data_IF_971721039241
#
_entry.id   IF_971721039241
#
_cell.length_a   1.000
_cell.length_b   1.000
_cell.length_c   1.000
_cell.angle_alpha   90.00
_cell.angle_beta   90.00
_cell.angle_gamma   90.00
#
_symmetry.space_group_name_H-M   'P 1'
#
loop_
_entity.id
_entity.type
_entity.pdbx_description
1 polymer ?
#
# COMPACT_ATOMS: atom_id res chain seq x y z
N UNK A 1 -61.43 10.71 -19.86
CA UNK A 1 -60.66 11.50 -18.89
C UNK A 1 -59.82 10.10 -18.40
N UNK A 2 -58.18 10.19 -18.68
CA UNK A 2 -57.38 8.80 -19.25
C UNK A 2 -56.44 9.89 -18.15
N UNK A 3 -56.21 8.88 -17.34
CA UNK A 3 -55.05 9.12 -16.17
C UNK A 3 -53.86 8.45 -16.27
N UNK A 4 -53.15 8.93 -16.91
CA UNK A 4 -51.66 8.54 -17.38
C UNK A 4 -50.99 7.94 -15.93
N UNK A 5 -50.51 7.51 -15.28
CA UNK A 5 -49.83 6.74 -14.10
C UNK A 5 -48.01 7.00 -14.72
N UNK A 6 -47.52 8.17 -14.69
CA UNK A 6 -46.55 8.38 -14.94
C UNK A 6 -45.65 7.17 -13.70
N UNK A 7 -45.19 5.99 -14.52
CA UNK A 7 -44.34 5.41 -13.29
C UNK A 7 -42.70 5.81 -13.48
N UNK A 8 -42.14 7.07 -12.84
CA UNK A 8 -40.95 7.16 -12.74
C UNK A 8 -40.35 5.68 -11.86
N UNK A 9 -39.60 5.22 -13.13
CA UNK A 9 -38.79 4.28 -13.19
C UNK A 9 -37.22 5.66 -12.37
N UNK A 10 -37.01 5.65 -11.17
CA UNK A 10 -35.55 6.01 -10.62
C UNK A 10 -34.63 5.26 -11.29
N UNK A 11 -34.09 5.81 -12.18
CA UNK A 11 -32.33 5.61 -12.61
C UNK A 11 -31.60 4.95 -11.48
N UNK A 12 -31.93 4.58 -10.66
CA UNK A 12 -30.46 4.19 -9.64
C UNK A 12 -29.69 3.63 -10.48
N UNK A 13 -28.52 4.10 -10.44
CA UNK A 13 -26.90 4.21 -11.42
C UNK A 13 -26.78 2.53 -10.13
N UNK A 14 -26.29 2.19 -11.48
CA UNK A 14 -25.57 0.93 -10.96
C UNK A 14 -24.47 1.19 -9.69
N UNK A 15 -24.19 0.03 -8.70
CA UNK A 15 -23.00 0.52 -7.33
C UNK A 15 -21.94 0.43 -8.26
N UNK A 16 -20.59 1.58 -7.59
CA UNK A 16 -19.89 0.95 -7.76
C UNK A 16 -19.22 0.11 -7.72
N UNK A 17 -18.19 -0.42 -8.33
CA UNK A 17 -17.38 -1.35 -8.43
C UNK A 17 -15.87 -0.89 -7.54
N UNK A 18 -15.18 -1.66 -6.36
CA UNK A 18 -14.21 -1.21 -5.76
C UNK A 18 -13.30 -2.68 -5.79
N UNK A 19 -12.05 -2.82 -6.28
CA UNK A 19 -11.66 -4.22 -6.13
C UNK A 19 -10.97 -3.67 -5.13
N UNK A 20 -10.41 -5.22 -4.57
CA UNK A 20 -9.30 -5.84 -2.65
C UNK A 20 -8.27 -6.51 -3.22
N UNK A 21 -7.19 -5.95 -3.59
CA UNK A 21 -6.15 -6.17 -3.75
C UNK A 21 -5.42 -6.94 -2.30
N UNK A 22 -5.34 -7.74 -2.00
CA UNK A 22 -4.93 -8.67 -0.37
C UNK A 22 -4.80 -9.65 -0.61
N UNK A 23 -3.42 -10.26 -0.05
CA UNK A 23 -2.79 -11.60 -0.28
C UNK A 23 -3.58 -12.36 1.02
N UNK A 24 -3.80 -11.82 2.16
CA UNK A 24 -4.09 -12.39 3.31
C UNK A 24 -6.06 -12.94 3.17
N UNK A 25 -6.46 -13.89 3.09
CA UNK A 25 -7.56 -13.98 2.64
C UNK A 25 -8.72 -14.03 3.71
N UNK A 26 -8.23 -14.07 5.03
CA UNK A 26 -9.15 -13.31 6.00
C UNK A 26 -9.50 -12.39 6.17
N UNK A 27 -8.21 -11.31 6.02
CA UNK A 27 -8.34 -10.20 5.85
C UNK A 27 -9.45 -9.47 4.62
N UNK A 28 -9.01 -9.95 3.52
CA UNK A 28 -9.48 -9.60 2.38
C UNK A 28 -10.87 -9.67 2.58
N UNK A 29 -11.61 -10.34 3.43
CA UNK A 29 -13.07 -11.25 3.20
C UNK A 29 -13.70 -10.06 4.32
N UNK A 30 -13.23 -9.82 5.49
CA UNK A 30 -13.76 -9.12 6.41
C UNK A 30 -13.63 -7.58 5.70
N UNK A 31 -12.84 -7.34 4.99
CA UNK A 31 -12.64 -5.85 4.50
C UNK A 31 -13.57 -5.72 3.41
N UNK A 32 -13.89 -6.88 2.30
CA UNK A 32 -15.22 -6.45 1.65
C UNK A 32 -16.50 -6.90 2.23
N UNK A 33 -16.78 -7.45 3.50
CA UNK A 33 -17.79 -7.23 4.40
C UNK A 33 -18.33 -6.17 5.02
N UNK A 34 -17.29 -5.30 5.50
CA UNK A 34 -17.05 -3.87 6.12
C UNK A 34 -17.47 -3.35 4.79
N UNK A 35 -16.79 -3.21 3.77
CA UNK A 35 -17.29 -2.11 2.66
C UNK A 35 -18.57 -2.29 2.18
N UNK A 36 -19.10 -3.49 1.70
CA UNK A 36 -20.71 -3.50 1.60
C UNK A 36 -21.61 -3.51 2.72
N UNK A 37 -21.28 -3.49 4.01
CA UNK A 37 -22.03 -2.98 4.83
C UNK A 37 -22.28 -1.75 5.31
N UNK A 38 -21.54 -0.58 5.06
CA UNK A 38 -21.52 0.65 5.03
C UNK A 38 -21.21 1.66 4.00
N UNK A 39 -21.51 0.78 2.43
CA UNK A 39 -21.45 1.89 1.35
C UNK A 39 -21.96 1.24 0.43
N UNK A 40 -22.89 1.56 -0.32
CA UNK A 40 -23.66 1.28 -1.47
C UNK A 40 -22.83 0.96 -2.70
N UNK A 41 -21.57 -0.19 -2.68
CA UNK A 41 -20.69 -0.40 -3.46
C UNK A 41 -20.61 -1.98 -3.81
N UNK A 42 -20.43 -2.42 -4.65
CA UNK A 42 -20.01 -3.76 -5.22
C UNK A 42 -18.27 -4.42 -4.93
N UNK A 43 -17.53 -5.13 -4.14
CA UNK A 43 -16.31 -5.13 -4.06
C UNK A 43 -16.06 -6.14 -4.78
N UNK A 44 -14.57 -6.25 -5.70
CA UNK A 44 -14.06 -7.82 -6.10
C UNK A 44 -12.71 -8.16 -5.69
N UNK A 45 -12.98 -9.59 -5.11
CA UNK A 45 -11.56 -9.48 -4.58
C UNK A 45 -10.52 -9.80 -5.75
N UNK A 46 -9.15 -9.20 -5.63
CA UNK A 46 -8.28 -9.27 -6.97
C UNK A 46 -7.10 -10.11 -6.41
N UNK A 47 -6.85 -11.44 -6.89
CA UNK A 47 -6.09 -12.14 -6.50
C UNK A 47 -4.57 -11.99 -8.05
N UNK A 48 -5.21 -11.96 -8.95
CA UNK A 48 -4.00 -11.94 -10.36
C UNK A 48 -4.04 -10.19 -10.61
N UNK A 49 -2.95 -9.65 -11.04
CA UNK A 49 -3.17 -8.15 -11.05
C UNK A 49 -3.57 -8.13 -12.80
N UNK A 50 -3.80 -8.76 -13.57
CA UNK A 50 -4.76 -9.05 -15.00
C UNK A 50 -6.47 -8.59 -14.42
N UNK A 51 -6.57 -9.04 -13.25
CA UNK A 51 -8.16 -8.83 -13.22
C UNK A 51 -8.21 -7.58 -12.70
N UNK A 52 -7.32 -6.44 -12.58
CA UNK A 52 -7.54 -5.19 -12.36
C UNK A 52 -7.87 -4.78 -13.94
N UNK A 53 -7.79 -5.09 -14.84
CA UNK A 53 -8.34 -4.56 -16.09
C UNK A 53 -9.83 -5.23 -16.76
N UNK A 54 -10.12 -6.10 -15.72
CA UNK A 54 -11.63 -6.81 -16.30
C UNK A 54 -12.82 -5.44 -16.09
N UNK A 55 -12.69 -4.53 -14.75
CA UNK A 55 -13.78 -3.97 -14.42
C UNK A 55 -13.14 -2.79 -14.46
N UNK A 56 -14.22 -1.29 -14.44
CA UNK A 56 -14.01 -0.25 -14.38
C UNK A 56 -14.29 0.11 -12.71
N UNK A 57 -13.31 -0.01 -12.16
CA UNK A 57 -12.66 -0.23 -10.99
C UNK A 57 -13.39 1.68 -10.74
N UNK A 58 -14.06 2.04 -9.21
CA UNK A 58 -13.96 3.66 -8.77
C UNK A 58 -12.91 3.79 -7.91
N UNK A 59 -12.46 2.86 -6.95
CA UNK A 59 -11.74 2.33 -6.43
C UNK A 59 -10.99 1.09 -6.09
N UNK A 60 -9.22 1.50 -5.82
CA UNK A 60 -8.81 -0.06 -5.77
C UNK A 60 -7.72 0.14 -4.57
N UNK A 61 -8.63 -0.53 -3.52
CA UNK A 61 -7.90 -0.91 -2.08
C UNK A 61 -6.84 -1.94 -2.19
N UNK A 62 -5.32 -1.39 -1.88
CA UNK A 62 -4.20 -2.44 -2.08
C UNK A 62 -3.56 -2.66 -0.67
N UNK A 63 -3.12 -3.80 -0.21
CA UNK A 63 -2.40 -4.01 0.90
C UNK A 63 -0.54 -3.26 0.66
N UNK A 64 -0.27 -2.92 1.47
CA UNK A 64 1.68 -2.54 1.50
C UNK A 64 2.17 -3.75 1.45
N UNK A 65 1.27 -4.78 1.59
CA UNK A 65 2.03 -6.75 1.53
C UNK A 65 2.32 -6.87 -0.07
N UNK A 66 1.56 -6.22 -1.00
CA UNK A 66 1.46 -6.29 -2.58
C UNK A 66 2.64 -5.62 -3.14
N UNK A 67 3.40 -5.73 -3.87
CA UNK A 67 4.58 -5.22 -4.65
C UNK A 67 3.84 -4.20 -5.51
N UNK A 68 4.45 -3.63 -5.44
CA UNK A 68 3.75 -2.25 -6.97
C UNK A 68 4.76 -3.28 -8.39
N UNK A 69 3.77 -2.93 -9.04
CA UNK A 69 3.86 -3.72 -10.41
C UNK A 69 4.80 -2.07 -11.48
N UNK A 70 6.21 -2.51 -11.90
CA UNK A 70 7.18 -1.72 -12.44
C UNK A 70 6.89 0.16 -12.02
N UNK A 71 6.89 0.01 -10.84
CA UNK A 71 7.00 1.48 -10.23
C UNK A 71 6.10 1.76 -9.81
N UNK A 72 5.10 1.41 -10.31
CA UNK A 72 3.42 2.19 -9.88
C UNK A 72 2.58 1.21 -9.35
N UNK A 73 1.86 2.14 -8.59
CA UNK A 73 0.41 1.37 -8.03
C UNK A 73 -0.38 0.74 -8.38
N UNK A 74 -0.71 1.15 -9.51
CA UNK A 74 -1.66 -0.02 -10.29
C UNK A 74 -1.04 0.07 -12.09
N UNK A 75 -0.98 -1.37 -12.14
CA UNK A 75 -0.96 -1.72 -13.49
C UNK A 75 -1.54 -0.28 -14.45
N UNK A 76 -1.64 -0.15 -15.83
CA UNK A 76 -1.33 0.75 -16.50
C UNK A 76 -3.12 0.82 -17.36
N UNK A 77 -3.43 -0.51 -17.38
CA UNK A 77 -4.77 -1.18 -17.86
C UNK A 77 -6.05 -0.49 -16.94
N UNK A 78 -5.66 -0.05 -15.39
CA UNK A 78 -6.41 -0.35 -14.20
C UNK A 78 -6.77 0.86 -14.14
N UNK A 79 -7.65 1.35 -14.18
CA UNK A 79 -8.78 2.22 -13.55
C UNK A 79 -9.33 2.17 -12.57
N UNK A 80 -9.33 3.85 -11.64
CA UNK A 80 -9.54 3.82 -10.29
C UNK A 80 -8.88 4.69 -9.24
N UNK A 81 -9.01 5.01 -7.95
CA UNK A 81 -8.41 5.87 -7.10
C UNK A 81 -7.77 4.70 -6.40
N UNK A 82 -6.25 5.26 -5.81
CA UNK A 82 -5.50 3.78 -5.21
C UNK A 82 -5.69 4.58 -3.88
N UNK A 83 -6.57 3.22 -2.63
CA UNK A 83 -5.83 3.32 -1.51
C UNK A 83 -5.47 2.07 -1.28
N UNK A 84 -4.25 2.85 -0.27
CA UNK A 84 -3.51 1.72 0.54
C UNK A 84 -3.79 1.34 1.98
N UNK A 85 -3.47 0.56 2.38
CA UNK A 85 -3.84 -0.28 3.92
C UNK A 85 -2.98 -0.51 4.50
N UNK A 86 -2.62 -0.40 5.57
CA UNK A 86 -2.06 -1.17 6.63
C UNK A 86 -2.39 -1.72 7.71
N UNK A 87 -1.37 -2.37 8.83
CA UNK A 87 -1.35 -2.46 10.07
C UNK A 87 -0.21 -1.86 10.85
N UNK A 88 0.27 -0.79 10.11
CA UNK A 88 1.37 -0.37 10.92
C UNK A 88 2.19 0.37 9.22
N UNK A 89 1.66 2.06 9.37
CA UNK A 89 1.91 3.05 8.47
C UNK A 89 3.21 3.68 9.01
N UNK A 90 4.59 3.13 8.77
CA UNK A 90 5.98 3.87 9.31
C UNK A 90 5.93 5.44 8.41
N UNK A 91 6.50 6.24 9.28
CA UNK A 91 6.97 7.25 7.94
C UNK A 91 7.71 7.16 6.31
N UNK A 92 8.37 6.29 6.61
CA UNK A 92 8.88 6.05 5.29
C UNK A 92 7.67 5.32 4.09
N UNK A 93 7.24 4.12 4.94
CA UNK A 93 6.14 3.62 4.21
C UNK A 93 5.23 4.31 3.72
N UNK A 94 4.33 5.35 4.63
CA UNK A 94 3.44 6.06 4.39
C UNK A 94 3.64 7.60 2.94
N UNK A 95 5.64 7.43 3.04
CA UNK A 95 5.66 9.35 2.27
C UNK A 95 5.66 7.94 0.95
N UNK A 96 6.48 6.97 0.90
CA UNK A 96 6.36 6.01 -0.44
C UNK A 96 5.55 5.81 -1.13
N UNK A 97 4.08 5.17 -0.80
CA UNK A 97 3.04 5.28 -1.38
C UNK A 97 2.11 6.47 -1.63
N UNK A 98 2.50 7.39 -0.96
CA UNK A 98 1.54 8.82 -1.38
C UNK A 98 3.10 9.17 -2.45
N UNK A 99 3.96 9.44 -3.04
CA UNK A 99 4.80 9.70 -3.27
C UNK A 99 4.39 9.14 -4.67
N UNK A 100 4.36 7.87 -5.07
CA UNK A 100 4.21 6.56 -6.02
C UNK A 100 2.09 6.81 -6.48
N UNK A 101 1.65 7.88 -5.99
CA UNK A 101 0.30 8.52 -6.30
C UNK A 101 -0.74 7.72 -5.28
N UNK A 102 -0.54 7.22 -4.81
CA UNK A 102 -1.92 6.40 -3.05
C UNK A 102 -2.51 8.34 -3.11
N UNK A 103 -3.67 7.62 -3.31
CA UNK A 103 -4.88 8.94 -3.09
C UNK A 103 -5.83 8.73 -1.58
N UNK A 104 -5.55 7.49 -1.00
CA UNK A 104 -5.63 7.04 0.18
C UNK A 104 -4.84 6.63 0.82
N UNK A 105 -4.59 6.68 2.26
CA UNK A 105 -4.09 5.83 3.45
C UNK A 105 -4.82 5.33 3.95
N UNK A 106 -4.94 4.37 4.26
CA UNK A 106 -5.68 3.27 5.69
C UNK A 106 -5.17 2.80 6.83
N UNK A 107 -4.91 3.06 7.78
CA UNK A 107 -4.22 2.27 8.44
C UNK A 107 -4.91 1.46 9.50
N UNK A 108 -4.82 0.22 9.73
CA UNK A 108 -6.19 -0.61 10.62
C UNK A 108 -6.16 -0.08 11.94
N UNK A 109 -5.15 0.53 12.55
CA UNK A 109 -5.11 0.84 14.44
C UNK A 109 -5.79 2.11 14.27
N UNK A 110 -6.53 2.55 13.10
CA UNK A 110 -7.98 4.24 13.38
C UNK A 110 -8.86 2.79 13.33
N UNK A 111 -10.37 3.57 13.53
CA UNK A 111 -11.10 2.79 13.93
C UNK A 111 -11.97 3.43 12.28
N UNK A 112 -13.25 2.30 12.27
CA UNK A 112 -14.27 2.13 11.13
C UNK A 112 -14.38 3.29 10.73
N UNK A 113 -14.79 4.11 11.81
CA UNK A 113 -15.26 6.00 11.22
C UNK A 113 -14.47 6.76 10.40
N UNK A 114 -13.04 6.65 10.99
CA UNK A 114 -11.78 7.25 10.45
C UNK A 114 -11.88 6.51 8.63
N UNK A 115 -11.39 5.10 9.02
CA UNK A 115 -11.95 4.62 7.49
C UNK A 115 -12.34 4.94 6.19
N UNK A 116 -14.27 5.14 7.02
CA UNK A 116 -15.20 5.29 5.86
C UNK A 116 -15.18 6.82 5.45
N UNK A 117 -14.46 7.59 6.35
CA UNK A 117 -14.27 8.94 6.01
C UNK A 117 -12.82 9.16 5.25
N UNK A 118 -11.94 8.68 5.16
CA UNK A 118 -11.36 8.19 4.18
C UNK A 118 -11.48 7.98 2.68
N UNK A 119 -12.18 7.10 2.84
CA UNK A 119 -13.01 6.42 1.90
C UNK A 119 -14.21 7.49 0.93
N UNK A 120 -14.50 8.16 1.53
CA UNK A 120 -15.53 9.14 1.43
C UNK A 120 -14.98 10.46 0.35
N UNK A 121 -13.98 10.95 1.62
CA UNK A 121 -12.81 12.27 0.86
C UNK A 121 -11.90 11.73 -0.68
N UNK A 122 -11.34 10.35 -0.84
CA UNK A 122 -11.15 9.86 -2.00
C UNK A 122 -12.17 9.51 -3.05
N UNK A 123 -13.16 9.41 -2.85
CA UNK A 123 -14.44 9.50 -3.83
C UNK A 123 -14.97 10.86 -3.99
N UNK A 124 -14.56 11.70 -3.50
CA UNK A 124 -14.96 13.33 -3.25
C UNK A 124 -13.46 13.90 -4.48
N UNK A 125 -12.71 13.04 -4.63
CA UNK A 125 -11.22 13.45 -5.53
C UNK A 125 -10.05 14.27 -4.82
N UNK A 126 -10.29 13.50 -3.66
CA UNK A 126 -9.13 14.41 -2.17
C UNK A 126 -8.45 13.39 -1.93
N UNK A 127 -7.04 13.79 -1.75
CA UNK A 127 -6.12 12.91 -0.80
C UNK A 127 -6.37 12.82 0.82
N UNK A 128 -6.75 12.13 0.71
CA UNK A 128 -7.15 11.31 2.63
C UNK A 128 -6.07 10.55 3.60
N UNK A 129 -5.70 10.76 4.58
CA UNK A 129 -5.29 9.72 5.23
C UNK A 129 -5.83 9.65 6.11
N UNK A 130 -6.45 8.60 7.05
CA UNK A 130 -6.72 8.28 8.32
C UNK A 130 -5.65 8.68 9.50
N UNK A 131 -5.69 9.10 10.91
CA UNK A 131 -5.29 9.84 11.62
C UNK A 131 -3.54 9.44 12.15
N UNK A 132 -3.96 7.57 12.25
CA UNK A 132 -2.48 7.36 12.30
C UNK A 132 -1.52 7.23 11.36
N UNK A 133 -2.00 7.14 10.17
CA UNK A 133 -1.41 6.82 8.45
C UNK A 133 -1.05 8.61 8.51
N UNK A 134 -1.82 9.96 8.78
CA UNK A 134 -1.98 10.91 8.76
C UNK A 134 -0.20 11.31 9.25
N UNK A 135 -0.27 10.80 10.84
CA UNK A 135 1.02 10.99 12.30
C UNK A 135 2.10 10.27 11.57
N UNK A 136 1.88 9.51 10.53
CA UNK A 136 3.39 8.94 10.07
C UNK A 136 3.74 9.36 8.74
N UNK A 137 2.85 10.07 8.06
CA UNK A 137 3.34 11.23 6.67
C UNK A 137 3.99 12.71 7.86
N UNK A 138 3.32 12.97 9.04
CA UNK A 138 3.79 14.34 9.67
C UNK A 138 5.00 13.81 9.71
N UNK A 139 5.21 13.27 10.78
CA UNK A 139 6.81 12.48 11.46
C UNK A 139 7.72 12.83 10.63
N UNK A 140 7.49 13.12 9.33
CA UNK A 140 8.25 13.11 8.32
C UNK A 140 10.13 13.48 8.76
N UNK A 141 10.45 12.03 8.64
CA UNK A 141 11.69 11.74 9.17
C UNK A 141 12.51 10.66 8.05
N UNK A 142 11.78 10.53 7.01
CA UNK A 142 12.26 9.85 5.85
C UNK A 142 13.40 10.10 5.22
N UNK A 143 13.89 10.80 5.53
CA UNK A 143 15.43 11.03 5.19
C UNK A 143 16.08 10.90 6.69
N UNK A 144 15.81 11.20 8.05
CA UNK A 144 16.41 10.82 9.18
C UNK A 144 16.39 9.36 9.54
N UNK A 145 15.38 8.69 8.75
CA UNK A 145 15.77 7.50 8.91
C UNK A 145 16.69 6.98 8.47
N UNK A 146 17.21 7.38 7.14
CA UNK A 146 18.04 6.60 6.73
C UNK A 146 19.67 6.97 7.02
N UNK A 147 19.58 8.54 7.53
CA UNK A 147 20.92 9.02 8.48
C UNK A 147 21.33 8.11 9.82
N UNK A 148 19.83 7.64 10.38
CA UNK A 148 20.47 6.40 11.48
C UNK A 148 20.82 5.14 11.07
N UNK A 149 21.45 4.45 9.89
CA UNK A 149 22.23 4.17 9.82
C UNK A 149 23.25 4.27 9.69
N UNK A 150 24.17 3.85 10.25
CA UNK A 150 26.28 3.82 10.02
C UNK A 150 26.32 3.96 8.72
N UNK A 151 27.50 4.37 8.15
CA UNK A 151 28.09 3.82 6.90
C UNK A 151 28.30 2.31 6.45
N UNK A 152 28.45 1.28 7.64
CA UNK A 152 28.07 -0.03 7.34
C UNK A 152 27.18 -0.28 7.10
N UNK A 153 26.37 0.10 7.64
CA UNK A 153 25.15 -0.58 7.61
C UNK A 153 23.67 0.09 6.37
N UNK A 154 24.71 1.17 5.81
CA UNK A 154 23.90 2.09 4.59
C UNK A 154 24.55 0.86 3.41
N UNK A 155 25.87 0.05 3.66
CA UNK A 155 26.29 -0.30 2.58
C UNK A 155 26.22 -1.74 2.81
N UNK A 156 25.58 -2.39 3.47
CA UNK A 156 24.58 -3.67 3.81
C UNK A 156 23.19 -3.55 3.25
N UNK A 157 22.69 -2.68 3.54
CA UNK A 157 21.68 -2.34 3.00
C UNK A 157 21.20 -2.52 1.94
N UNK A 158 21.94 -1.75 0.93
CA UNK A 158 22.30 -1.68 -0.35
C UNK A 158 22.63 -2.96 -1.29
N UNK A 159 23.41 -3.21 -0.37
CA UNK A 159 23.74 -4.77 -1.04
C UNK A 159 22.81 -5.82 -1.19
N UNK A 160 21.74 -5.64 -0.36
CA UNK A 160 20.71 -6.72 0.39
C UNK A 160 19.65 -6.12 -0.60
N UNK A 161 19.41 -4.91 -0.91
CA UNK A 161 18.06 -4.29 -1.91
C UNK A 161 18.89 -5.09 -3.15
N UNK A 162 19.78 -4.87 -3.25
CA UNK A 162 20.50 -5.66 -4.92
C UNK A 162 20.32 -6.91 -5.20
N UNK A 163 19.63 -7.80 -4.10
CA UNK A 163 19.60 -9.02 -4.07
C UNK A 163 20.90 -10.52 -3.50
N UNK A 164 21.77 -9.35 -3.26
CA UNK A 164 22.92 -10.18 -2.99
C UNK A 164 22.07 -10.78 -1.00
N UNK A 165 22.51 -12.20 -0.95
CA UNK A 165 22.03 -13.02 -0.15
C UNK A 165 23.28 -12.42 1.58
N UNK A 166 23.09 -12.98 2.48
CA UNK A 166 23.76 -12.27 4.32
C UNK A 166 24.96 -13.14 3.48
N UNK A 167 25.40 -14.24 2.85
CA UNK A 167 26.42 -14.77 3.08
C UNK A 167 27.80 -14.24 1.85
N UNK A 168 26.70 -13.51 0.72
CA UNK A 168 27.53 -12.91 -0.49
C UNK A 168 27.69 -11.61 0.07
N UNK A 169 26.40 -10.74 0.67
CA UNK A 169 27.36 -9.38 1.11
C UNK A 169 28.89 -9.67 2.42
N UNK A 170 28.41 -10.66 3.29
CA UNK A 170 29.63 -11.07 4.07
C UNK A 170 30.68 -11.38 3.72
N UNK A 171 31.03 -12.19 2.59
CA UNK A 171 32.36 -12.70 1.36
C UNK A 171 33.12 -11.25 1.20
N UNK A 172 31.81 -10.35 0.24
CA UNK A 172 31.80 -9.01 0.08
C UNK A 172 32.45 -8.16 0.88
N UNK A 173 32.08 -7.69 1.91
CA UNK A 173 32.23 -7.22 2.94
C UNK A 173 33.65 -7.74 4.45
N UNK A 174 33.98 -8.93 3.88
CA UNK A 174 35.22 -9.06 4.48
C UNK A 174 34.70 -10.04 6.49
N UNK A 175 33.88 -10.32 6.15
CA UNK A 175 33.40 -10.51 7.85
C UNK A 175 32.32 -11.76 7.50
N UNK A 176 31.68 -12.46 8.50
CA UNK A 176 30.70 -13.44 8.72
C UNK A 176 29.23 -13.41 8.38
N UNK A 177 28.31 -14.55 7.73
CA UNK A 177 26.70 -14.38 7.85
C UNK A 177 26.55 -13.87 8.99
N UNK A 178 26.89 -14.45 10.13
CA UNK A 178 26.57 -13.98 11.51
C UNK A 178 26.26 -12.52 11.91
N UNK A 179 27.39 -11.81 11.25
CA UNK A 179 27.77 -10.28 11.11
C UNK A 179 26.67 -9.50 10.43
N UNK A 180 25.99 -10.26 8.96
CA UNK A 180 25.25 -9.72 8.19
C UNK A 180 23.87 -9.83 8.77
N UNK A 181 23.17 -10.81 8.80
CA UNK A 181 22.48 -10.91 10.04
C UNK A 181 22.02 -10.33 10.97
N UNK A 182 23.52 -9.79 11.93
CA UNK A 182 23.27 -8.80 12.98
C UNK A 182 23.11 -7.61 12.64
N UNK A 183 23.71 -7.04 11.97
CA UNK A 183 23.57 -5.51 11.18
C UNK A 183 22.38 -5.21 10.23
N UNK A 184 21.36 -7.01 9.65
CA UNK A 184 20.04 -6.52 9.08
C UNK A 184 19.19 -6.61 9.89
N UNK A 185 19.43 -6.91 11.08
CA UNK A 185 18.19 -6.66 12.27
C UNK A 185 18.37 -5.61 12.56
N UNK A 186 19.68 -5.27 12.88
CA UNK A 186 19.51 -3.62 13.39
C UNK A 186 19.35 -2.48 12.41
N UNK A 187 19.24 -2.56 11.08
CA UNK A 187 19.18 -2.05 9.85
C UNK A 187 17.34 -1.53 9.61
N UNK A 188 16.57 -3.40 10.25
CA UNK A 188 15.22 -3.22 10.17
C UNK A 188 14.55 -2.62 11.33
N UNK A 189 15.56 -2.79 12.61
CA UNK A 189 15.10 -1.72 13.79
C UNK A 189 15.17 -0.17 13.60
N UNK A 190 16.36 0.24 13.17
CA UNK A 190 16.39 1.81 12.97
C UNK A 190 14.91 1.89 12.08
N UNK A 191 15.03 1.66 11.19
CA UNK A 191 14.32 1.92 9.92
C UNK A 191 12.70 1.64 9.92
N UNK A 192 12.31 0.96 11.19
CA UNK A 192 10.71 0.43 11.68
C UNK A 192 10.59 -0.52 10.59
N UNK A 193 10.99 -1.33 9.71
CA UNK A 193 10.61 -2.66 8.81
C UNK A 193 10.82 -4.06 9.80
N UNK A 194 10.23 -4.53 8.82
CA UNK A 194 9.49 -6.01 8.84
C UNK A 194 10.62 -7.14 8.09
N UNK A 195 10.29 -6.34 6.69
CA UNK A 195 10.25 -7.39 5.75
C UNK A 195 11.24 -6.42 4.40
N UNK A 196 12.13 -7.80 4.08
CA UNK A 196 13.41 -7.31 2.79
C UNK A 196 12.56 -6.26 1.41
N UNK A 197 11.67 -6.38 1.31
CA UNK A 197 10.93 -5.45 0.14
C UNK A 197 10.67 -4.70 0.62
N UNK A 198 10.34 -4.06 2.21
CA UNK A 198 10.39 -2.78 2.71
C UNK A 198 11.15 -1.87 2.84
N UNK A 199 12.87 -2.77 2.70
CA UNK A 199 13.83 -2.30 2.61
C UNK A 199 14.43 -1.51 0.65
N UNK A 200 14.10 -2.47 0.26
CA UNK A 200 13.92 -2.12 -1.15
C UNK A 200 13.20 -0.71 -1.30
N UNK A 201 12.26 0.16 -0.67
CA UNK A 201 11.26 0.99 -0.80
C UNK A 201 12.04 2.21 0.05
N UNK A 202 12.27 1.55 1.58
CA UNK A 202 13.37 2.64 2.15
C UNK A 202 14.12 3.57 1.33
N UNK A 203 14.96 2.44 0.32
CA UNK A 203 16.52 2.76 0.08
C UNK A 203 15.80 3.53 -1.10
N UNK A 204 15.11 3.81 -1.99
CA UNK A 204 14.44 4.53 -2.71
C UNK A 204 14.90 4.06 -4.07
N UNK A 205 14.92 2.27 -4.04
CA UNK A 205 15.44 0.89 -5.16
C UNK A 205 14.11 0.19 -5.44
N UNK A 206 12.84 1.22 -5.61
CA UNK A 206 11.72 0.49 -5.79
C UNK A 206 11.81 -0.25 -7.34
N UNK A 207 12.03 -1.36 -7.28
CA UNK A 207 12.54 -2.68 -8.38
C UNK A 207 12.27 -1.47 -9.90
N UNK A 208 13.53 -1.22 -10.55
CA UNK A 208 13.53 -1.39 -12.08
C UNK A 208 13.54 -2.83 -12.09
N UNK A 209 12.23 -3.10 -13.01
CA UNK A 209 12.11 -4.50 -13.12
C UNK A 209 13.30 -4.93 -14.07
N UNK A 210 13.80 -5.72 -14.62
CA UNK A 210 14.54 -6.36 -15.34
C UNK A 210 13.99 -5.61 -16.96
N UNK A 211 14.65 -5.48 -17.50
CA UNK A 211 14.57 -5.32 -19.10
C UNK A 211 14.83 -6.66 -19.68
#
# INVERSE_FOLDING_TARGET
MDSGISSSVSDQAEPPYFAIWEDRGFIRVLFHQWLESRMPCRTVPILDPHELGAYSFRLVFISTRIPPTEGRILPRHCSGDPIVFDDNFTPLTAVWWKERGAKGLLDFRDGPDDWLNCVNQVLDGKLSQTPTAKSALDANDSKRGLQLLSRREMQVAQLLVRGYSAEQVAKKNGTTEGTIKNQRKSIYQKLKIVRSTQLAWAMGNGVRAPR
#
